data_IF_418029477488
#
_entry.id   IF_418029477488
#
_cell.length_a   1.000
_cell.length_b   1.000
_cell.length_c   1.000
_cell.angle_alpha   90.00
_cell.angle_beta   90.00
_cell.angle_gamma   90.00
#
_symmetry.space_group_name_H-M   'P 1'
#
loop_
_entity.id
_entity.type
_entity.pdbx_description
1 polymer ?
#
# COMPACT_ATOMS: atom_id res chain seq x y z
N UNK A 1 9.47 -27.09 -53.99
CA UNK A 1 8.49 -25.98 -52.51
C UNK A 1 9.06 -25.32 -51.33
N UNK A 2 9.75 -24.79 -51.35
CA UNK A 2 10.31 -24.67 -50.52
C UNK A 2 9.77 -23.36 -49.02
N UNK A 3 9.35 -24.30 -48.18
CA UNK A 3 8.68 -23.40 -46.94
C UNK A 3 10.07 -23.02 -46.10
N UNK A 4 9.69 -21.58 -46.28
CA UNK A 4 10.70 -20.23 -44.97
C UNK A 4 9.00 -20.53 -44.42
N UNK A 5 9.99 -20.90 -42.77
CA UNK A 5 9.63 -20.60 -41.54
C UNK A 5 10.34 -19.63 -41.15
N UNK A 6 8.93 -18.41 -40.86
CA UNK A 6 9.54 -17.48 -40.37
C UNK A 6 9.45 -17.48 -38.84
N UNK A 7 10.48 -17.49 -38.36
CA UNK A 7 11.19 -17.02 -36.98
C UNK A 7 10.38 -16.16 -36.15
N UNK A 8 8.56 -16.18 -35.54
CA UNK A 8 7.98 -14.45 -34.86
C UNK A 8 9.42 -14.98 -33.71
N UNK A 9 9.37 -13.71 -33.64
CA UNK A 9 10.18 -12.95 -32.44
C UNK A 9 9.04 -13.03 -31.56
N UNK A 10 8.89 -13.96 -30.50
CA UNK A 10 7.69 -13.69 -29.54
C UNK A 10 8.36 -13.47 -28.04
N UNK A 11 8.92 -12.21 -27.92
CA UNK A 11 9.82 -12.07 -26.99
C UNK A 11 9.30 -9.97 -26.32
N UNK A 12 7.96 -10.21 -26.84
CA UNK A 12 7.38 -8.52 -26.29
C UNK A 12 7.23 -9.11 -24.89
N UNK A 13 8.24 -8.57 -23.68
CA UNK A 13 7.91 -8.75 -22.27
C UNK A 13 6.98 -7.84 -22.11
N UNK A 14 5.70 -7.95 -21.94
CA UNK A 14 4.73 -8.07 -21.52
C UNK A 14 5.01 -7.11 -20.52
N UNK A 15 4.54 -5.31 -20.60
CA UNK A 15 5.35 -4.44 -19.98
C UNK A 15 4.06 -4.20 -18.65
N UNK A 16 3.95 -3.93 -17.27
CA UNK A 16 3.07 -3.28 -16.67
C UNK A 16 2.50 -2.50 -16.67
N UNK A 17 1.60 -1.89 -16.21
CA UNK A 17 0.75 -1.13 -16.77
C UNK A 17 1.33 0.75 -15.73
N UNK A 18 2.46 0.40 -14.73
CA UNK A 18 3.14 0.87 -14.25
C UNK A 18 4.58 1.37 -14.72
N UNK A 19 4.72 0.23 -15.87
CA UNK A 19 6.40 0.31 -16.32
C UNK A 19 6.47 1.68 -16.86
N UNK A 20 8.11 2.47 -16.72
CA UNK A 20 8.32 3.79 -17.18
C UNK A 20 9.26 2.90 -17.87
N UNK A 21 10.30 4.03 -19.27
CA UNK A 21 10.87 3.82 -20.00
C UNK A 21 12.24 4.00 -19.06
N UNK A 22 12.46 5.65 -18.85
CA UNK A 22 13.51 6.42 -17.64
C UNK A 22 13.21 5.74 -16.12
N UNK A 23 15.02 5.47 -15.61
CA UNK A 23 14.68 5.75 -14.24
C UNK A 23 13.62 6.48 -13.94
N UNK A 24 13.13 6.19 -12.26
CA UNK A 24 12.35 7.22 -11.41
C UNK A 24 13.28 7.67 -10.28
N UNK A 25 14.12 8.06 -10.37
CA UNK A 25 15.46 8.31 -9.35
C UNK A 25 14.87 9.56 -8.02
N UNK A 26 13.32 10.13 -8.13
CA UNK A 26 12.71 11.12 -7.28
C UNK A 26 11.19 10.17 -7.02
N UNK A 27 10.91 10.52 -6.07
CA UNK A 27 8.62 10.14 -6.25
C UNK A 27 8.26 10.73 -7.13
N UNK A 28 7.89 10.49 -8.25
CA UNK A 28 6.70 10.92 -8.75
C UNK A 28 4.95 10.98 -8.64
N UNK A 29 4.11 11.59 -9.33
CA UNK A 29 2.94 11.45 -9.52
C UNK A 29 2.45 10.46 -10.22
N UNK A 30 1.78 9.40 -9.24
CA UNK A 30 1.50 8.48 -10.40
C UNK A 30 -0.10 8.46 -11.61
N UNK A 31 0.07 8.78 -12.49
CA UNK A 31 -1.42 8.43 -12.97
C UNK A 31 -1.89 10.15 -12.92
N UNK A 32 -1.55 10.88 -12.91
CA UNK A 32 -2.33 12.38 -13.00
C UNK A 32 -3.20 12.73 -13.28
N UNK A 33 -4.09 13.35 -12.91
CA UNK A 33 -5.30 13.65 -13.31
C UNK A 33 -6.63 12.51 -13.53
N UNK A 34 -5.80 11.48 -13.36
CA UNK A 34 -7.15 9.96 -12.99
C UNK A 34 -7.32 9.18 -12.01
N UNK A 35 -5.68 9.04 -11.48
CA UNK A 35 -5.60 8.16 -10.18
C UNK A 35 -5.37 9.33 -9.15
N UNK A 36 -4.49 10.11 -8.86
CA UNK A 36 -4.23 11.05 -8.41
C UNK A 36 -4.61 12.44 -8.75
N UNK A 37 -5.62 12.85 -8.57
CA UNK A 37 -6.70 14.02 -8.78
C UNK A 37 -6.17 15.55 -7.99
N UNK A 38 -5.41 15.35 -6.63
CA UNK A 38 -5.96 16.64 -5.94
C UNK A 38 -7.03 16.30 -4.93
N UNK A 39 -8.11 14.84 -5.05
CA UNK A 39 -8.37 14.91 -3.80
C UNK A 39 -7.29 13.84 -2.72
N UNK A 40 -8.13 13.34 -1.55
CA UNK A 40 -6.96 12.14 -0.63
C UNK A 40 -6.90 10.89 -1.51
N UNK A 41 -6.08 10.54 -2.61
CA UNK A 41 -5.24 9.32 -2.41
C UNK A 41 -4.35 8.31 -2.29
N UNK A 42 -4.44 7.60 -1.90
CA UNK A 42 -3.50 6.28 -0.87
C UNK A 42 -3.41 4.91 -1.39
N UNK A 43 -2.59 4.26 -0.30
CA UNK A 43 -2.31 3.04 -0.32
C UNK A 43 -2.75 2.15 -2.00
N UNK A 44 -1.80 2.32 -2.58
CA UNK A 44 -1.48 1.25 -3.78
C UNK A 44 -1.63 -0.04 -3.54
N UNK A 45 -2.77 -0.81 -4.67
CA UNK A 45 -2.24 -2.48 -4.57
C UNK A 45 -2.51 -2.80 -5.92
N UNK A 46 -1.97 -3.53 -6.43
CA UNK A 46 -1.84 -3.53 -8.25
C UNK A 46 -2.42 -5.17 -8.00
N UNK A 47 -3.36 -5.30 -9.17
CA UNK A 47 -3.06 -6.62 -9.16
C UNK A 47 -1.69 -7.43 -9.93
N UNK A 48 -1.65 -8.66 -9.79
CA UNK A 48 -0.61 -9.40 -10.06
C UNK A 48 0.03 -9.38 -11.62
N UNK A 49 -1.40 -9.31 -12.22
CA UNK A 49 -0.57 -8.69 -14.00
C UNK A 49 -0.80 -7.45 -14.17
N UNK A 50 -0.73 -6.32 -13.21
CA UNK A 50 -0.65 -4.75 -13.39
C UNK A 50 -1.82 -4.44 -13.94
N UNK A 51 -2.37 -4.77 -14.17
CA UNK A 51 -3.74 -4.14 -15.17
C UNK A 51 -4.49 -3.79 -14.25
N UNK A 52 -4.82 -3.64 -12.85
CA UNK A 52 -5.67 -3.27 -12.33
C UNK A 52 -4.80 -2.64 -11.25
N UNK A 53 -4.89 -1.03 -10.86
CA UNK A 53 -5.27 -0.80 -9.44
C UNK A 53 -6.29 -0.56 -8.92
N UNK A 54 -5.95 -1.03 -7.48
CA UNK A 54 -6.66 -0.67 -6.47
C UNK A 54 -6.29 0.24 -5.48
N UNK A 55 -7.17 1.15 -4.81
CA UNK A 55 -6.13 2.25 -4.30
C UNK A 55 -7.18 2.91 -2.96
N UNK A 56 -7.07 3.95 -2.04
CA UNK A 56 -7.99 4.58 -1.24
C UNK A 56 -8.05 5.59 -1.85
N UNK A 57 -9.69 5.98 -1.53
CA UNK A 57 -9.61 7.70 -2.07
C UNK A 57 -10.82 8.16 -0.86
N UNK A 58 -10.72 9.19 -0.63
CA UNK A 58 -11.37 9.90 0.74
C UNK A 58 -11.17 11.07 1.22
N UNK A 59 -11.42 11.25 2.86
CA UNK A 59 -11.25 12.76 3.03
C UNK A 59 -10.10 12.78 3.74
N UNK A 60 -9.69 13.68 3.90
CA UNK A 60 -8.57 14.07 4.94
C UNK A 60 -7.86 13.48 6.20
N UNK A 61 -9.32 13.90 7.19
CA UNK A 61 -9.77 13.16 8.46
C UNK A 61 -9.94 11.35 8.54
N UNK A 62 -9.55 11.38 7.37
CA UNK A 62 -9.42 9.86 7.80
C UNK A 62 -11.27 8.64 7.74
N UNK A 63 -12.26 9.93 8.37
CA UNK A 63 -13.52 9.67 8.53
C UNK A 63 -13.83 9.14 7.96
N UNK A 64 -13.97 8.71 6.60
CA UNK A 64 -14.40 8.15 5.36
C UNK A 64 -13.17 7.75 4.29
N UNK A 65 -13.30 6.89 4.29
CA UNK A 65 -12.50 5.53 3.00
C UNK A 65 -13.22 5.05 2.61
N UNK A 66 -13.01 5.04 0.67
CA UNK A 66 -12.93 4.10 0.21
C UNK A 66 -12.31 3.02 -0.61
N UNK A 67 -12.13 1.76 -0.75
CA UNK A 67 -11.62 0.95 -1.39
C UNK A 67 -11.63 1.44 -3.10
N UNK A 68 -11.29 2.14 -4.04
CA UNK A 68 -11.63 2.10 -5.19
C UNK A 68 -10.62 1.28 -6.12
N UNK A 69 -10.68 1.54 -7.32
CA UNK A 69 -10.26 0.76 -8.51
C UNK A 69 -9.91 1.44 -9.73
N UNK A 70 -8.71 1.04 -10.35
CA UNK A 70 -9.14 1.13 -12.06
C UNK A 70 -8.51 0.07 -12.58
N UNK A 71 -9.11 0.29 -14.19
CA UNK A 71 -8.10 -0.86 -15.12
C UNK A 71 -7.22 0.29 -16.14
N UNK A 72 -6.24 -0.72 -16.33
CA UNK A 72 -5.59 -0.19 -17.27
C UNK A 72 -5.46 -0.61 -18.70
N UNK A 73 -6.71 -0.04 -19.69
CA UNK A 73 -6.71 -0.48 -20.83
C UNK A 73 -6.09 0.16 -21.82
N UNK A 74 -5.80 -0.27 -23.36
CA UNK A 74 -5.22 0.72 -24.38
C UNK A 74 -4.45 1.65 -24.14
N UNK A 75 -3.47 1.54 -23.09
CA UNK A 75 -2.41 2.39 -22.75
C UNK A 75 -3.07 3.60 -21.54
N UNK A 76 -4.34 3.56 -21.43
CA UNK A 76 -4.31 4.24 -20.54
C UNK A 76 -4.97 3.84 -18.65
N UNK A 77 -5.64 4.36 -18.21
CA UNK A 77 -6.40 3.91 -17.07
C UNK A 77 -7.66 4.68 -16.91
N UNK A 78 -8.61 3.77 -17.01
CA UNK A 78 -9.97 4.05 -16.72
C UNK A 78 -10.59 5.30 -15.55
N UNK A 79 -11.81 5.86 -15.84
CA UNK A 79 -12.27 6.40 -14.53
C UNK A 79 -12.36 5.63 -13.38
N UNK A 80 -11.74 5.62 -12.38
CA UNK A 80 -11.82 5.33 -11.22
C UNK A 80 -13.05 4.61 -10.56
N UNK A 81 -13.89 3.65 -10.49
CA UNK A 81 -15.12 3.16 -9.56
C UNK A 81 -14.70 2.60 -7.78
N UNK A 82 -15.92 2.74 -7.05
CA UNK A 82 -15.43 2.40 -6.04
C UNK A 82 -15.98 0.34 -6.11
N UNK A 83 -15.00 -0.02 -5.00
CA UNK A 83 -15.06 -1.50 -5.31
C UNK A 83 -16.51 -2.04 -4.80
N UNK A 84 -16.65 -3.13 -5.32
CA UNK A 84 -18.25 -3.34 -5.54
C UNK A 84 -18.30 -3.84 -3.77
N UNK A 85 -17.52 -4.37 -2.65
CA UNK A 85 -17.55 -4.98 -1.59
C UNK A 85 -17.19 -3.54 -0.49
N UNK A 86 -16.85 -2.45 -0.99
CA UNK A 86 -16.37 -1.42 -0.35
C UNK A 86 -17.78 0.03 -0.30
N UNK A 87 -16.90 1.27 0.28
CA UNK A 87 -17.82 2.57 0.05
C UNK A 87 -19.64 2.88 1.47
N UNK A 88 -19.54 1.27 1.66
CA UNK A 88 -20.48 1.17 3.10
C UNK A 88 -19.88 1.44 4.14
N UNK A 89 -18.77 1.06 4.81
CA UNK A 89 -17.83 1.12 5.92
C UNK A 89 -16.58 2.33 5.49
N UNK A 90 -15.51 2.33 6.44
CA UNK A 90 -14.56 2.63 6.34
C UNK A 90 -13.52 1.28 6.30
N UNK A 91 -13.16 1.26 4.73
CA UNK A 91 -12.33 0.38 4.58
C UNK A 91 -11.05 0.76 3.95
N UNK A 92 -9.71 0.33 4.67
CA UNK A 92 -8.37 0.54 4.39
C UNK A 92 -7.79 -0.54 3.95
N UNK A 93 -6.34 -0.22 3.72
CA UNK A 93 -5.24 -1.01 3.69
C UNK A 93 -5.29 -2.23 2.17
N UNK A 94 -6.08 -1.94 1.33
CA UNK A 94 -5.70 -3.16 0.26
C UNK A 94 -4.86 -4.05 0.11
N UNK A 95 -4.62 -5.14 0.41
CA UNK A 95 -3.58 -5.76 -0.18
C UNK A 95 -4.25 -7.05 -1.15
N UNK A 96 -3.61 -7.17 -1.99
CA UNK A 96 -3.85 -8.15 -3.37
C UNK A 96 -2.76 -9.50 -3.38
N UNK A 97 -3.65 -11.10 -2.97
CA UNK A 97 -2.76 -12.00 -2.89
C UNK A 97 -1.80 -12.36 -4.69
N UNK A 98 -0.85 -13.15 -4.47
CA UNK A 98 -0.11 -13.39 -5.58
C UNK A 98 -1.08 -13.97 -6.56
N UNK A 99 -1.90 -14.53 -6.10
CA UNK A 99 -2.53 -14.99 -7.29
C UNK A 99 -3.58 -14.29 -7.91
N UNK A 100 -4.07 -13.19 -7.08
CA UNK A 100 -5.21 -12.23 -7.41
C UNK A 100 -6.68 -12.56 -7.09
N UNK A 101 -6.58 -13.76 -6.28
CA UNK A 101 -7.79 -13.92 -5.93
C UNK A 101 -8.39 -13.55 -4.61
N UNK A 102 -7.86 -12.90 -3.90
CA UNK A 102 -8.04 -12.74 -2.30
C UNK A 102 -7.42 -11.32 -2.48
N UNK A 103 -8.27 -10.24 -1.63
CA UNK A 103 -7.86 -9.33 -1.12
C UNK A 103 -7.69 -9.22 0.55
N UNK A 104 -7.27 -8.86 1.32
CA UNK A 104 -7.10 -8.55 2.66
C UNK A 104 -7.32 -6.70 2.61
N UNK A 105 -7.72 -6.29 3.60
CA UNK A 105 -7.80 -4.99 4.09
C UNK A 105 -8.77 -5.16 5.12
N UNK A 106 -8.21 -4.13 6.04
CA UNK A 106 -8.76 -3.49 7.46
C UNK A 106 -10.22 -2.89 7.51
N UNK A 107 -11.39 -3.08 7.91
CA UNK A 107 -12.49 -2.12 8.17
C UNK A 107 -13.33 -2.25 9.36
N UNK A 108 -13.81 -1.13 9.48
CA UNK A 108 -14.82 -1.08 10.72
C UNK A 108 -16.19 -1.34 10.88
N UNK A 109 -16.46 -2.73 9.86
CA UNK A 109 -17.56 -2.84 9.13
C UNK A 109 -17.83 -4.43 10.64
N UNK A 110 -19.57 -3.80 10.52
CA UNK A 110 -19.99 -5.21 11.49
C UNK A 110 -19.62 -6.34 11.23
N UNK A 111 -19.27 -7.67 12.07
CA UNK A 111 -19.16 -8.99 12.54
C UNK A 111 -20.48 -9.56 11.85
N UNK A 112 -21.66 -8.82 12.36
CA UNK A 112 -23.02 -10.06 11.74
C UNK A 112 -24.22 -8.29 11.78
N UNK A 113 -24.57 -8.69 10.87
CA UNK A 113 -25.99 -8.28 10.59
C UNK A 113 -26.76 -7.51 11.70
N UNK A 114 -26.46 -7.81 13.04
CA UNK A 114 -27.09 -7.15 14.05
C UNK A 114 -26.11 -6.39 14.93
N UNK A 115 -24.98 -6.26 14.71
CA UNK A 115 -24.29 -5.55 15.01
C UNK A 115 -23.85 -4.06 14.24
N UNK A 116 -22.82 -3.22 15.23
CA UNK A 116 -23.17 -1.48 15.06
C UNK A 116 -21.69 -1.76 14.10
N UNK A 117 -21.85 -0.44 13.48
CA UNK A 117 -20.35 0.18 12.90
C UNK A 117 -19.31 -0.46 14.28
N UNK A 118 -17.98 -0.73 13.80
CA UNK A 118 -16.92 -0.67 14.96
C UNK A 118 -16.17 0.41 15.44
N UNK A 119 -15.79 0.81 16.40
CA UNK A 119 -14.87 1.72 16.69
C UNK A 119 -13.94 1.79 16.59
N UNK A 120 -13.24 0.58 15.97
CA UNK A 120 -11.87 -0.74 15.62
C UNK A 120 -11.78 -0.62 14.47
N UNK A 121 -10.51 -1.30 13.87
CA UNK A 121 -10.76 -2.11 12.81
C UNK A 121 -9.59 -3.32 13.15
N UNK A 122 -10.98 -4.29 12.19
CA UNK A 122 -10.36 -5.81 12.05
C UNK A 122 -9.82 -5.92 10.42
N UNK A 123 -9.49 -7.21 10.72
CA UNK A 123 -8.50 -7.75 9.16
C UNK A 123 -9.93 -8.18 8.55
N UNK A 124 -10.35 -7.97 7.61
CA UNK A 124 -11.08 -8.98 6.41
C UNK A 124 -10.53 -9.53 5.17
N UNK A 125 -11.06 -10.29 4.93
CA UNK A 125 -10.62 -10.54 3.35
C UNK A 125 -11.60 -10.91 2.51
N UNK A 126 -11.63 -10.81 1.00
CA UNK A 126 -12.60 -10.56 0.30
C UNK A 126 -12.39 -11.54 -1.21
N UNK A 127 -12.89 -12.85 -1.45
CA UNK A 127 -12.92 -13.53 -2.90
C UNK A 127 -13.10 -13.42 -4.24
N UNK A 128 -12.77 -13.41 -5.09
CA UNK A 128 -13.53 -13.05 -6.44
C UNK A 128 -13.15 -14.74 -7.15
N UNK A 129 -14.48 -15.06 -7.83
CA UNK A 129 -14.30 -16.17 -8.69
C UNK A 129 -15.13 -15.07 -10.96
N UNK A 130 -15.05 -16.16 -11.34
CA UNK A 130 -15.64 -15.27 -12.80
C UNK A 130 -16.83 -14.42 -12.58
N UNK A 131 -18.06 -14.84 -11.47
CA UNK A 131 -18.41 -13.19 -11.69
C UNK A 131 -18.39 -12.01 -10.69
N UNK A 132 -16.99 -11.78 -10.13
CA UNK A 132 -16.29 -11.03 -9.66
C UNK A 132 -16.30 -10.95 -8.15
N UNK A 133 -15.96 -9.96 -7.43
CA UNK A 133 -15.93 -10.25 -6.10
C UNK A 133 -17.06 -10.71 -5.31
N UNK A 134 -16.40 -10.96 -3.95
CA UNK A 134 -18.00 -12.09 -3.06
C UNK A 134 -18.12 -11.17 -1.88
N UNK A 135 -18.61 -11.19 -1.36
CA UNK A 135 -19.19 -10.69 0.15
C UNK A 135 -17.83 -10.61 0.91
N UNK A 136 -17.19 -9.92 1.46
CA UNK A 136 -16.23 -10.02 2.37
C UNK A 136 -16.09 -10.84 4.29
N UNK A 137 -15.37 -11.74 4.28
CA UNK A 137 -15.31 -12.47 5.53
C UNK A 137 -14.42 -11.83 6.60
N UNK A 138 -14.76 -11.83 7.67
CA UNK A 138 -13.97 -11.73 9.10
C UNK A 138 -13.10 -12.71 9.21
N UNK A 139 -11.56 -12.21 9.23
CA UNK A 139 -10.89 -13.03 10.26
C UNK A 139 -11.08 -13.48 11.08
N UNK A 140 -10.84 -14.70 11.68
CA UNK A 140 -10.94 -14.91 13.49
C UNK A 140 -10.31 -14.51 14.40
N UNK A 141 -10.69 -14.42 15.55
CA UNK A 141 -9.79 -13.96 16.77
C UNK A 141 -8.60 -14.52 17.26
N UNK A 142 -7.89 -15.27 16.09
CA UNK A 142 -6.39 -15.24 16.20
C UNK A 142 -5.78 -14.01 15.73
N UNK A 143 -6.66 -13.62 14.84
CA UNK A 143 -5.81 -12.33 13.82
C UNK A 143 -6.75 -11.48 15.02
N UNK A 144 -7.55 -11.31 14.30
CA UNK A 144 -8.76 -9.95 14.99
C UNK A 144 -8.15 -9.99 16.71
N UNK A 145 -8.18 -8.49 17.03
CA UNK A 145 -8.37 -8.34 18.36
C UNK A 145 -9.44 -7.97 19.11
N UNK A 146 -9.56 -6.88 20.18
CA UNK A 146 -10.41 -6.20 20.97
C UNK A 146 -9.61 -4.46 20.67
N UNK A 147 -8.82 -4.46 19.95
CA UNK A 147 -7.75 -3.41 19.72
C UNK A 147 -7.62 -3.66 17.95
N UNK A 148 -7.64 -2.24 16.98
CA UNK A 148 -7.48 -2.35 15.60
C UNK A 148 -6.18 -3.07 15.17
N UNK A 149 -6.56 -3.74 14.19
CA UNK A 149 -5.54 -4.04 13.34
C UNK A 149 -5.40 -3.53 12.00
N UNK A 150 -4.44 -3.31 11.44
CA UNK A 150 -4.01 -2.45 10.45
C UNK A 150 -2.85 -3.28 9.50
N UNK A 151 -2.96 -2.76 7.61
CA UNK A 151 -2.53 -2.89 6.95
C UNK A 151 -2.10 -4.26 6.38
N UNK A 152 -2.92 -5.50 6.59
CA UNK A 152 -2.40 -6.58 6.38
C UNK A 152 -1.73 -6.97 4.99
N UNK A 153 -0.49 -7.33 5.25
CA UNK A 153 0.27 -8.10 4.05
C UNK A 153 1.06 -9.02 4.33
N UNK A 154 0.97 -10.27 2.79
CA UNK A 154 1.73 -11.56 2.64
C UNK A 154 2.49 -11.80 2.24
N UNK A 155 3.60 -12.57 2.65
CA UNK A 155 4.45 -13.13 2.10
C UNK A 155 4.41 -14.50 1.15
N UNK A 156 4.88 -14.76 0.34
CA UNK A 156 4.69 -16.05 -0.53
C UNK A 156 4.08 -17.44 -0.14
N UNK A 157 4.91 -17.62 1.36
CA UNK A 157 4.21 -18.93 2.09
C UNK A 157 2.88 -18.86 2.45
N UNK A 158 2.45 -17.17 2.70
CA UNK A 158 1.03 -17.11 3.07
C UNK A 158 1.18 -16.61 4.78
N UNK A 159 2.35 -16.49 5.21
CA UNK A 159 2.78 -16.03 6.27
C UNK A 159 2.07 -14.46 6.47
N UNK A 160 1.37 -13.67 7.40
CA UNK A 160 0.38 -12.72 7.54
C UNK A 160 1.05 -11.47 8.35
N UNK A 161 1.37 -10.70 7.72
CA UNK A 161 2.07 -9.44 8.69
C UNK A 161 1.18 -7.83 8.83
N UNK A 162 0.95 -7.51 9.57
CA UNK A 162 0.17 -6.92 9.72
C UNK A 162 0.39 -6.11 11.03
N UNK A 163 0.29 -4.71 11.26
CA UNK A 163 0.30 -3.39 12.42
C UNK A 163 -1.18 -3.57 13.69
N UNK A 164 -0.91 -3.71 14.57
CA UNK A 164 -1.45 -4.32 15.43
C UNK A 164 -1.36 -3.20 16.87
N UNK A 165 -2.60 -3.05 17.52
CA UNK A 165 -2.51 -2.17 19.34
C UNK A 165 -2.68 -3.64 20.12
N UNK A 166 -2.34 -4.81 19.88
CA UNK A 166 -2.45 -5.77 21.37
C UNK A 166 -1.63 -5.19 22.16
N UNK A 167 -2.60 -5.76 23.77
CA UNK A 167 -2.14 -5.65 24.83
C UNK A 167 -0.94 -6.85 24.76
N UNK A 168 0.31 -5.90 25.35
CA UNK A 168 1.23 -6.48 25.74
C UNK A 168 2.44 -6.03 24.43
N UNK A 169 2.03 -5.33 23.53
CA UNK A 169 3.11 -4.64 22.17
C UNK A 169 3.93 -3.84 23.34
N UNK A 170 5.07 -3.04 22.51
CA UNK A 170 5.48 -1.72 23.42
C UNK A 170 5.30 -0.59 22.93
N UNK A 171 5.09 -0.58 21.75
CA UNK A 171 4.02 0.97 21.46
C UNK A 171 2.60 1.29 21.21
N UNK A 172 1.92 2.00 20.84
CA UNK A 172 0.86 1.98 20.61
C UNK A 172 0.13 0.86 19.30
N UNK A 173 0.89 0.28 18.40
CA UNK A 173 1.00 -0.11 17.50
C UNK A 173 2.39 -0.75 17.41
N UNK A 174 2.31 -2.10 17.32
CA UNK A 174 3.40 -2.78 16.02
C UNK A 174 3.02 -4.09 15.16
N UNK A 175 4.43 -4.37 14.91
CA UNK A 175 4.28 -5.05 14.04
C UNK A 175 4.32 -6.70 14.28
N UNK A 176 3.06 -7.68 13.71
CA UNK A 176 2.92 -8.61 14.18
C UNK A 176 3.45 -9.82 13.24
N UNK A 177 3.77 -10.79 13.52
CA UNK A 177 3.13 -12.01 12.32
C UNK A 177 2.57 -13.26 12.60
N UNK A 178 1.39 -13.48 11.74
CA UNK A 178 1.50 -14.59 11.93
C UNK A 178 1.67 -15.88 11.16
N UNK A 179 2.49 -17.08 11.40
CA UNK A 179 2.54 -17.83 10.50
C UNK A 179 1.26 -19.12 9.54
N UNK A 180 1.49 -19.15 8.49
CA UNK A 180 0.21 -20.17 8.40
C UNK A 180 0.48 -21.01 7.76
N UNK A 181 -0.30 -22.14 8.78
CA UNK A 181 0.24 -23.66 8.90
C UNK A 181 -0.61 -24.43 8.54
N UNK A 182 -1.30 -25.67 8.03
CA UNK A 182 -2.24 -26.80 7.95
C UNK A 182 -3.06 -25.75 7.73
N UNK A 183 -3.49 -24.84 6.68
CA UNK A 183 -4.51 -23.86 6.34
C UNK A 183 -5.28 -23.07 7.07
N UNK A 184 -4.15 -22.72 8.61
CA UNK A 184 -4.71 -21.66 9.52
C UNK A 184 -3.91 -21.24 10.00
N UNK A 185 -4.05 -19.72 10.48
CA UNK A 185 -3.04 -18.44 11.12
C UNK A 185 -3.07 -19.05 12.46
N UNK A 186 -1.66 -19.15 12.53
CA UNK A 186 -1.41 -19.49 13.96
C UNK A 186 -0.86 -18.40 14.82
N UNK A 187 -1.16 -18.48 16.40
CA UNK A 187 -1.18 -16.77 17.31
C UNK A 187 -0.24 -16.24 16.57
N UNK A 188 -0.11 -14.66 16.86
CA UNK A 188 0.66 -13.89 15.91
C UNK A 188 1.64 -13.34 17.00
N UNK A 189 3.20 -13.49 16.40
CA UNK A 189 4.47 -13.19 16.96
C UNK A 189 4.86 -11.73 16.66
N UNK A 190 4.86 -11.10 18.11
CA UNK A 190 5.51 -9.81 17.78
C UNK A 190 7.17 -9.94 17.25
N UNK A 191 7.56 -9.19 16.25
CA UNK A 191 8.68 -9.00 15.64
C UNK A 191 10.17 -8.69 16.42
N UNK A 192 9.99 -8.45 17.79
CA UNK A 192 11.05 -7.83 18.51
C UNK A 192 11.85 -7.05 18.70
N UNK A 193 12.44 -6.36 18.92
CA UNK A 193 13.52 -5.26 19.10
C UNK A 193 14.18 -4.43 18.06
N UNK A 194 14.13 -5.55 16.78
CA UNK A 194 14.83 -5.06 15.63
C UNK A 194 14.44 -4.47 14.85
N UNK A 195 12.25 -4.45 15.01
CA UNK A 195 11.13 -3.97 14.23
C UNK A 195 10.46 -3.18 15.08
N UNK A 196 10.15 -3.46 16.53
CA UNK A 196 9.72 -2.34 17.07
C UNK A 196 10.03 -2.05 18.66
N UNK A 197 9.64 -0.68 18.89
CA UNK A 197 10.25 0.28 19.53
C UNK A 197 8.88 0.61 20.69
N UNK A 198 9.65 1.87 21.94
CA UNK A 198 8.16 1.92 22.20
C UNK A 198 7.57 2.84 21.77
N UNK A 199 8.34 3.70 20.57
CA UNK A 199 7.46 4.50 19.41
C UNK A 199 6.15 3.60 18.71
N UNK A 200 5.70 3.84 17.56
CA UNK A 200 4.53 3.08 16.83
C UNK A 200 5.02 2.91 15.68
N UNK A 201 4.88 1.23 15.26
CA UNK A 201 5.49 0.85 13.84
C UNK A 201 4.01 0.39 13.40
N UNK A 202 3.88 0.66 11.94
CA UNK A 202 2.60 0.64 11.08
C UNK A 202 3.03 0.29 9.75
N UNK A 203 1.46 -0.17 9.16
CA UNK A 203 1.91 -0.15 7.57
C UNK A 203 2.95 -1.37 6.72
N UNK A 204 3.09 -2.41 7.78
CA UNK A 204 4.16 -3.36 7.16
C UNK A 204 4.08 -3.97 5.34
N UNK A 205 5.24 -3.81 4.70
CA UNK A 205 5.56 -4.85 3.41
C UNK A 205 6.14 -5.82 3.80
N UNK A 206 5.73 -6.60 3.94
CA UNK A 206 6.64 -8.11 3.57
C UNK A 206 7.33 -8.33 2.12
N UNK A 207 8.16 -8.52 1.91
CA UNK A 207 8.77 -9.06 0.80
C UNK A 207 8.10 -10.23 0.38
N UNK A 208 7.53 -10.88 -0.90
CA UNK A 208 7.43 -12.15 -1.20
C UNK A 208 8.18 -13.21 -0.65
N UNK A 209 9.33 -12.95 -0.30
CA UNK A 209 10.45 -14.28 -0.01
C UNK A 209 10.91 -14.08 1.80
N UNK A 210 10.01 -13.16 2.61
CA UNK A 210 10.44 -12.38 3.79
C UNK A 210 12.01 -12.07 3.57
N UNK A 211 12.51 -11.84 2.41
CA UNK A 211 13.83 -11.19 2.31
C UNK A 211 13.67 -9.95 3.02
N UNK A 212 13.06 -8.90 3.28
CA UNK A 212 12.98 -7.91 3.51
C UNK A 212 11.69 -7.02 4.21
N UNK A 213 11.88 -6.64 5.46
CA UNK A 213 10.48 -5.57 5.68
C UNK A 213 10.62 -4.13 5.48
N UNK A 214 9.19 -3.52 4.94
CA UNK A 214 9.74 -1.87 4.64
C UNK A 214 8.32 -1.69 5.62
N UNK A 215 8.67 -0.82 6.86
CA UNK A 215 7.33 0.10 7.31
C UNK A 215 7.10 1.12 7.84
N UNK A 216 6.29 1.96 8.21
CA UNK A 216 6.04 3.49 8.58
C UNK A 216 6.10 3.57 9.86
N UNK A 217 6.94 4.18 10.23
CA UNK A 217 7.38 4.61 12.29
C UNK A 217 7.39 5.93 12.69
N UNK A 218 7.08 6.30 13.90
CA UNK A 218 6.74 7.25 14.32
C UNK A 218 7.73 7.75 15.17
N UNK A 219 9.22 7.32 15.03
CA UNK A 219 10.40 7.28 15.64
C UNK A 219 10.51 8.98 16.22
N UNK A 220 11.60 9.24 17.58
CA UNK A 220 12.54 10.19 17.80
C UNK A 220 13.05 10.77 16.41
N UNK A 221 13.21 11.67 16.00
CA UNK A 221 13.72 12.33 14.94
C UNK A 221 13.69 11.87 13.19
N UNK A 222 12.36 11.41 13.13
CA UNK A 222 11.58 11.27 12.12
C UNK A 222 11.61 12.77 11.58
N UNK A 223 11.21 12.81 10.07
CA UNK A 223 11.26 13.84 9.57
C UNK A 223 9.72 14.92 9.80
N UNK A 224 8.75 13.76 9.34
CA UNK A 224 7.47 14.74 9.75
C UNK A 224 6.74 13.63 10.50
N UNK A 225 6.87 13.18 10.98
CA UNK A 225 6.41 12.49 12.82
C UNK A 225 5.87 10.84 12.01
N UNK A 226 5.98 10.65 10.49
CA UNK A 226 5.97 9.24 10.16
C UNK A 226 6.58 8.89 9.05
N UNK A 227 7.86 8.48 9.02
CA UNK A 227 8.77 8.01 8.17
C UNK A 227 8.54 6.19 8.30
N UNK A 228 9.19 6.07 6.16
CA UNK A 228 9.44 4.82 6.23
C UNK A 228 11.11 4.67 6.66
N UNK A 229 10.99 3.16 7.33
CA UNK A 229 11.66 2.18 7.43
C UNK A 229 12.17 0.78 6.81
N UNK A 230 13.56 0.28 6.76
CA UNK A 230 13.55 -0.97 6.34
C UNK A 230 14.22 -1.95 6.95
N UNK A 231 14.29 -3.30 7.10
CA UNK A 231 14.94 -4.35 7.74
C UNK A 231 14.85 -5.05 6.33
N UNK A 232 16.06 -6.11 7.08
CA UNK A 232 16.25 -6.95 6.24
C UNK A 232 16.56 -8.51 7.08
N UNK A 233 15.69 -9.49 6.76
CA UNK A 233 15.92 -10.76 7.09
C UNK A 233 17.44 -11.82 7.17
N UNK A 234 17.74 -11.88 7.74
CA UNK A 234 19.28 -12.16 7.22
C UNK A 234 19.79 -13.41 8.73
N UNK A 235 19.95 -14.17 8.13
CA UNK A 235 20.52 -15.80 9.78
C UNK A 235 19.68 -15.86 10.26
N UNK A 236 18.40 -15.97 10.15
CA UNK A 236 16.89 -15.99 10.94
C UNK A 236 16.67 -15.13 11.55
N UNK A 237 17.11 -13.49 11.65
CA UNK A 237 16.66 -13.12 12.29
C UNK A 237 16.45 -11.83 11.52
N UNK A 238 15.75 -10.45 12.04
CA UNK A 238 16.06 -9.11 11.56
C UNK A 238 16.66 -8.27 11.68
N UNK A 239 17.54 -7.60 10.81
CA UNK A 239 18.64 -6.44 10.97
C UNK A 239 17.86 -5.67 12.08
N UNK A 240 18.09 -4.54 12.98
CA UNK A 240 18.43 -3.22 13.24
C UNK A 240 17.49 -2.20 11.96
N UNK A 241 16.14 -2.01 12.20
CA UNK A 241 15.42 -1.18 10.98
C UNK A 241 15.87 -0.13 11.32
N UNK A 242 16.66 0.81 9.71
CA UNK A 242 17.25 1.82 8.97
C UNK A 242 15.94 2.45 8.29
N UNK A 243 16.07 4.04 8.83
CA UNK A 243 15.43 4.93 8.12
C UNK A 243 15.67 4.84 6.64
N UNK A 244 14.72 4.65 5.72
CA UNK A 244 15.03 4.92 4.11
C UNK A 244 15.16 6.58 4.03
N UNK A 245 16.27 6.96 3.30
CA UNK A 245 16.52 8.43 2.96
C UNK A 245 15.76 9.34 2.15
N UNK A 246 15.84 10.21 2.62
CA UNK A 246 15.23 10.51 1.44
C UNK A 246 15.78 10.92 -0.15
N UNK A 247 15.34 10.99 -0.88
CA UNK A 247 14.06 11.85 -1.34
C UNK A 247 12.53 11.00 -1.35
N UNK A 248 12.65 9.41 -0.65
CA UNK A 248 11.68 8.67 -0.26
C UNK A 248 10.68 9.10 1.25
N UNK A 249 11.83 9.14 2.20
CA UNK A 249 10.64 10.01 3.10
C UNK A 249 11.14 11.89 2.93
N UNK A 250 10.49 12.20 2.88
CA UNK A 250 10.43 13.25 2.72
C UNK A 250 9.89 14.83 4.24
N UNK A 251 10.01 15.94 4.08
CA UNK A 251 8.94 17.03 5.61
C UNK A 251 7.11 16.31 5.39
N UNK A 252 6.95 15.58 4.39
CA UNK A 252 5.15 15.56 4.26
C UNK A 252 5.46 13.93 5.17
N UNK A 253 4.24 13.38 5.15
CA UNK A 253 3.56 12.68 6.01
C UNK A 253 3.82 10.81 4.54
N UNK A 254 4.53 10.45 4.31
CA UNK A 254 4.20 8.90 3.64
C UNK A 254 3.43 7.77 4.26
N UNK A 255 3.11 6.94 3.63
CA UNK A 255 2.16 5.77 3.91
C UNK A 255 1.50 5.27 3.18
N UNK A 256 1.40 3.54 3.43
CA UNK A 256 1.13 2.85 2.50
C UNK A 256 1.90 2.27 1.67
N UNK A 257 2.96 1.96 1.92
CA UNK A 257 4.43 1.61 0.72
C UNK A 257 4.05 0.07 0.35
N UNK A 258 4.20 -0.35 -0.66
CA UNK A 258 4.52 -1.63 -1.39
C UNK A 258 5.47 -1.63 -2.76
N UNK A 259 5.93 -2.86 -2.51
CA UNK A 259 7.05 -2.88 -3.72
C UNK A 259 6.11 -4.09 -4.75
N UNK A 260 6.36 -3.22 -5.72
CA UNK A 260 5.68 -4.20 -7.59
C UNK A 260 5.97 -5.90 -7.19
N UNK A 261 5.29 -6.52 -7.91
CA UNK A 261 5.47 -8.12 -8.02
C UNK A 261 6.54 -7.88 -8.67
N UNK A 262 7.21 -7.51 -9.71
CA UNK A 262 8.24 -7.73 -10.49
C UNK A 262 9.34 -6.77 -9.74
N UNK A 263 9.32 -6.30 -8.18
CA UNK A 263 10.59 -6.20 -7.77
C UNK A 263 10.87 -4.16 -8.21
N UNK A 264 10.51 -4.02 -8.99
CA UNK A 264 11.21 -2.47 -10.17
C UNK A 264 10.68 -1.14 -9.07
N UNK A 265 9.28 -1.03 -8.65
CA UNK A 265 9.33 -0.05 -8.21
C UNK A 265 8.76 0.07 -6.97
N UNK A 266 8.55 1.05 -6.35
CA UNK A 266 7.99 1.31 -4.86
C UNK A 266 6.66 2.39 -5.25
N UNK A 267 6.08 2.02 -4.59
CA UNK A 267 4.61 2.53 -4.80
C UNK A 267 4.34 3.10 -3.10
N UNK A 268 3.41 4.59 -2.90
CA UNK A 268 3.31 4.69 -1.79
C UNK A 268 2.50 6.21 -2.00
N UNK A 269 1.74 6.62 -0.80
CA UNK A 269 1.05 7.71 -0.61
C UNK A 269 1.55 8.93 0.02
N UNK A 270 1.44 10.00 -0.37
CA UNK A 270 2.18 11.18 0.58
C UNK A 270 0.98 12.79 0.36
N UNK A 271 1.79 13.36 1.32
CA UNK A 271 0.86 14.74 1.38
C UNK A 271 2.09 15.74 0.90
N UNK A 272 3.25 15.06 0.41
CA UNK A 272 4.18 15.79 0.06
C UNK A 272 3.61 17.60 -1.56
N UNK A 273 4.09 18.29 -1.28
CA UNK A 273 3.76 19.57 -2.29
C UNK A 273 4.50 19.64 -3.02
N UNK A 274 4.10 19.77 -4.44
CA UNK A 274 4.81 20.29 -5.53
C UNK A 274 4.24 21.60 -6.04
N UNK A 275 3.67 22.38 -5.81
CA UNK A 275 2.84 23.73 -6.05
C UNK A 275 4.50 24.51 -5.48
N UNK A 276 4.81 25.64 -6.02
CA UNK A 276 5.76 26.57 -6.13
C UNK A 276 4.69 27.55 -4.75
N UNK A 277 5.98 27.98 -4.29
CA UNK A 277 5.59 28.60 -3.00
C UNK A 277 5.46 30.27 -3.49
N UNK A 278 6.31 30.70 -4.60
CA UNK A 278 5.89 31.98 -5.45
C UNK A 278 5.72 31.77 -7.04
N UNK A 279 4.49 32.19 -6.91
CA UNK A 279 3.70 32.22 -8.64
C UNK A 279 5.00 33.17 -9.12
N UNK A 280 5.01 32.61 -10.88
CA UNK A 280 5.86 33.65 -11.46
C UNK A 280 5.19 35.16 -11.58
N UNK A 281 3.70 34.72 -11.72
CA UNK A 281 3.00 36.07 -12.09
C UNK A 281 1.55 35.57 -11.31
N UNK A 282 0.90 36.82 -10.86
CA UNK A 282 -0.20 36.90 -10.35
C UNK A 282 -1.46 36.02 -11.17
N UNK A 283 -2.28 35.24 -10.70
CA UNK A 283 -3.07 34.30 -10.89
C UNK A 283 -4.11 35.13 -10.96
N UNK A 284 -5.18 34.78 -11.98
CA UNK A 284 -6.61 34.76 -11.55
C UNK A 284 -7.31 33.84 -10.90
N UNK A 285 -8.19 33.76 -10.40
CA UNK A 285 -9.11 32.77 -9.20
C UNK A 285 -9.05 31.33 -10.00
N UNK A 286 -9.73 31.80 -11.69
CA UNK A 286 -9.82 30.58 -12.27
C UNK A 286 -8.24 29.19 -12.41
N UNK A 287 -7.34 30.14 -12.75
CA UNK A 287 -5.69 29.55 -12.73
C UNK A 287 -5.64 29.01 -10.82
N UNK A 288 -5.76 29.64 -10.41
CA UNK A 288 -5.54 29.74 -8.69
C UNK A 288 -6.29 28.73 -8.43
N UNK A 289 -7.81 28.28 -8.70
CA UNK A 289 -8.83 26.84 -8.38
C UNK A 289 -8.17 25.74 -9.05
N UNK A 290 -7.58 26.13 -10.67
CA UNK A 290 -6.99 24.85 -10.82
C UNK A 290 -5.40 24.27 -9.92
N UNK A 291 -4.93 25.09 -9.35
CA UNK A 291 -3.70 25.01 -9.11
C UNK A 291 -3.80 24.29 -7.62
N UNK A 292 -5.00 24.60 -6.47
CA UNK A 292 -4.98 24.13 -5.64
C UNK A 292 -6.09 22.87 -5.71
N UNK A 293 -6.84 22.80 -6.67
CA UNK A 293 -7.45 21.66 -6.89
C UNK A 293 -6.50 20.40 -7.35
N UNK A 294 -5.20 20.38 -8.25
CA UNK A 294 -4.63 19.52 -8.44
C UNK A 294 -3.94 18.78 -7.81
N UNK A 295 -3.31 17.77 -7.86
CA UNK A 295 -2.60 16.97 -7.74
C UNK A 295 -1.10 17.56 -6.96
N UNK A 296 -0.81 16.99 -5.96
CA UNK A 296 0.03 17.81 -5.54
C UNK A 296 0.21 19.14 -4.62
N UNK A 297 -1.58 19.10 -4.22
CA UNK A 297 -1.94 19.89 -3.36
C UNK A 297 -1.48 19.93 -1.74
N UNK A 298 -0.95 18.91 -1.13
CA UNK A 298 -0.58 18.31 0.16
C UNK A 298 -1.72 18.26 0.51
N UNK A 299 -2.96 17.41 -0.25
CA UNK A 299 -3.77 16.25 0.65
C UNK A 299 -3.26 15.34 0.69
N UNK A 300 -3.11 14.22 -0.54
CA UNK A 300 -2.75 12.64 -0.45
C UNK A 300 -2.53 12.64 -2.39
N UNK A 301 -1.56 12.34 -2.63
CA UNK A 301 -0.99 11.38 -3.82
C UNK A 301 -0.72 10.10 -3.88
N UNK A 302 -0.56 9.42 -4.67
CA UNK A 302 0.06 8.30 -4.96
C UNK A 302 1.41 8.54 -5.71
N UNK A 303 2.65 8.12 -5.11
CA UNK A 303 3.77 8.63 -5.79
C UNK A 303 4.52 7.23 -6.01
N UNK A 304 5.58 7.21 -7.41
CA UNK A 304 6.15 6.08 -7.80
C UNK A 304 7.75 6.37 -7.80
N UNK A 305 8.18 5.37 -7.46
CA UNK A 305 9.82 5.67 -7.47
C UNK A 305 10.28 4.35 -7.96
N UNK A 306 11.77 4.36 -8.11
CA UNK A 306 12.19 2.80 -8.34
C UNK A 306 12.46 2.21 -6.95
N UNK A 307 12.33 0.86 -7.09
CA UNK A 307 12.51 0.14 -5.88
C UNK A 307 14.29 0.24 -5.29
N UNK A 308 14.75 0.44 -6.25
CA UNK A 308 16.48 0.54 -6.26
C UNK A 308 16.78 2.00 -4.81
N UNK A 309 15.99 2.73 -4.52
CA UNK A 309 15.70 3.80 -4.03
C UNK A 309 15.44 3.98 -2.47
N UNK A 310 14.72 2.49 -2.23
CA UNK A 310 14.71 2.03 -0.95
C UNK A 310 15.11 0.61 -0.76
N UNK A 311 15.21 -0.02 -1.37
CA UNK A 311 16.53 -1.52 -1.43
C UNK A 311 17.88 -0.94 -1.47
N UNK A 312 18.09 -0.83 -0.48
CA UNK A 312 19.62 -0.85 0.04
C UNK A 312 20.18 -1.86 -0.85
N UNK A 313 21.46 -1.37 -1.33
CA UNK A 313 22.58 -2.30 -2.18
C UNK A 313 23.14 -2.43 -1.24
N UNK A 314 22.46 -3.82 -0.51
CA UNK A 314 23.86 -4.32 1.11
C UNK A 314 24.53 -5.24 0.09
N UNK A 315 25.97 -4.70 -0.12
CA UNK A 315 26.99 -5.53 -0.60
C UNK A 315 27.50 -6.44 0.46
#
# INVERSE_FOLDING_TARGET
MFFIFACLNSDAQQLFSYSVKEPVRKPKIFAEGIISTGDYETHPAFSPSGDTLYFLKGLPDASLFAICFSYYRNGKWSTPEIAPFSGHYVDVDPFITKDGNTMYFASNRPVSPKDTVRPDWDIWKVSRNSSGWNNPSHLDSTINSAQSEYFPTLADNGNLYFGSGKKNGKGMADIYVSKFVNNAYLYPENLGDSINTPDNEYEPFIAPDESYLIFMATRPNGLANADFYISYYVNGVWSKAEKIAAPVNSDAIEWGGKITRDGKYFFFGSNRSNISVAMPQQENMVQFEKIIQSAGNSLGDIYQVDASEVLSKKK
#
